data_IF_229789302832
#
_entry.id   IF_229789302832
#
_cell.length_a   1.000
_cell.length_b   1.000
_cell.length_c   1.000
_cell.angle_alpha   90.00
_cell.angle_beta   90.00
_cell.angle_gamma   90.00
#
_symmetry.space_group_name_H-M   'P 1'
#
loop_
_entity.id
_entity.type
_entity.pdbx_description
1 polymer ?
#
# COMPACT_ATOMS: atom_id res chain seq x y z
N UNK A 1 -19.73 19.68 20.09
CA UNK A 1 -20.36 18.31 20.24
C UNK A 1 -19.13 17.44 19.28
N UNK A 2 -18.07 17.85 20.38
CA UNK A 2 -16.95 17.43 20.00
C UNK A 2 -16.20 15.85 20.37
N UNK A 3 -16.83 15.29 21.56
CA UNK A 3 -17.10 14.31 22.66
C UNK A 3 -17.49 12.74 21.66
N UNK A 4 -18.07 12.86 20.81
CA UNK A 4 -18.86 11.48 20.24
C UNK A 4 -17.86 10.85 19.09
N UNK A 5 -17.27 11.77 18.39
CA UNK A 5 -16.31 11.17 17.97
C UNK A 5 -14.64 10.67 18.43
N UNK A 6 -14.24 11.25 19.61
CA UNK A 6 -13.07 10.79 20.11
C UNK A 6 -13.46 9.31 20.78
N UNK A 7 -14.54 9.36 21.81
CA UNK A 7 -15.67 8.16 21.82
C UNK A 7 -15.29 7.36 21.41
N UNK A 8 -15.95 7.34 19.54
CA UNK A 8 -15.99 5.72 18.77
C UNK A 8 -14.70 6.00 18.61
N UNK A 9 -13.30 6.46 17.99
CA UNK A 9 -12.19 6.41 17.78
C UNK A 9 -11.46 5.58 18.88
N UNK A 10 -11.61 6.50 20.24
CA UNK A 10 -11.10 5.12 21.33
C UNK A 10 -11.42 4.27 21.02
N UNK A 11 -12.73 3.74 20.72
CA UNK A 11 -13.58 2.68 21.30
C UNK A 11 -12.92 1.29 19.80
N UNK A 12 -12.48 2.38 18.50
CA UNK A 12 -12.26 1.63 17.25
C UNK A 12 -10.60 1.18 17.63
N UNK A 13 -10.12 2.41 18.13
CA UNK A 13 -8.54 1.74 18.00
C UNK A 13 -8.43 0.55 18.98
N UNK A 14 -8.97 0.56 20.61
CA UNK A 14 -8.62 -0.60 21.40
C UNK A 14 -9.32 -2.01 20.44
N UNK A 15 -10.48 -1.52 19.98
CA UNK A 15 -10.96 -2.65 19.44
C UNK A 15 -10.19 -3.59 18.25
N UNK A 16 -9.79 -2.64 17.33
CA UNK A 16 -9.27 -3.15 15.98
C UNK A 16 -7.71 -2.85 15.60
N UNK A 17 -7.06 -2.24 16.73
CA UNK A 17 -5.66 -1.69 16.66
C UNK A 17 -4.90 -2.55 17.80
N UNK A 18 -5.86 -3.11 18.86
CA UNK A 18 -4.85 -3.56 19.78
C UNK A 18 -4.62 -2.52 20.99
N UNK A 19 -4.62 -1.06 20.69
CA UNK A 19 -3.74 -0.17 21.06
C UNK A 19 -4.78 0.98 21.86
N UNK A 20 -4.36 1.18 23.17
CA UNK A 20 -4.85 2.53 23.59
C UNK A 20 -4.69 3.96 23.25
N UNK A 21 -5.66 4.50 23.06
CA UNK A 21 -5.40 6.24 22.85
C UNK A 21 -4.14 6.56 22.91
N UNK A 22 -3.49 6.84 24.05
CA UNK A 22 -2.35 7.17 23.75
C UNK A 22 -1.08 6.93 23.06
N UNK A 23 -1.12 5.89 22.41
CA UNK A 23 -0.16 4.61 21.74
C UNK A 23 -0.40 4.99 20.69
N UNK A 24 -1.83 5.48 19.93
CA UNK A 24 -2.09 5.93 18.43
C UNK A 24 -0.89 7.15 18.10
N UNK A 25 -0.55 7.16 16.87
CA UNK A 25 0.23 8.23 16.46
C UNK A 25 -0.98 9.30 15.41
N UNK A 26 -0.38 10.25 15.30
CA UNK A 26 -1.37 11.20 14.66
C UNK A 26 -2.05 11.15 13.50
N UNK A 27 -1.31 10.48 12.80
CA UNK A 27 -1.25 9.77 11.56
C UNK A 27 -2.67 8.57 11.60
N UNK A 28 -2.46 7.44 12.71
CA UNK A 28 -3.50 6.66 12.82
C UNK A 28 -4.81 7.42 13.59
N UNK A 29 -4.94 8.58 14.10
CA UNK A 29 -5.81 9.05 14.63
C UNK A 29 -6.53 9.34 13.05
N UNK A 30 -5.99 10.04 12.52
CA UNK A 30 -6.86 10.51 11.06
C UNK A 30 -7.09 9.89 10.29
N UNK A 31 -6.26 8.48 10.39
CA UNK A 31 -7.21 7.31 9.41
C UNK A 31 -8.48 6.90 9.89
N UNK A 32 -8.44 6.50 11.18
CA UNK A 32 -9.45 6.16 11.88
C UNK A 32 -10.81 7.51 11.70
N UNK A 33 -10.66 8.37 11.67
CA UNK A 33 -11.55 9.41 11.60
C UNK A 33 -12.08 9.75 10.14
N UNK A 34 -11.26 9.24 8.79
CA UNK A 34 -11.27 8.93 7.54
C UNK A 34 -12.11 7.40 7.70
N UNK A 35 -11.70 6.70 7.67
CA UNK A 35 -12.29 5.78 7.62
C UNK A 35 -14.02 5.16 7.99
N UNK A 36 -13.94 6.41 9.54
CA UNK A 36 -15.31 6.01 10.12
C UNK A 36 -16.34 7.54 9.34
N UNK A 37 -15.76 7.81 8.74
CA UNK A 37 -16.33 8.87 7.69
C UNK A 37 -16.34 8.98 6.05
N UNK A 38 -16.47 7.53 6.17
CA UNK A 38 -16.86 7.16 4.40
C UNK A 38 -16.38 7.96 3.64
N UNK A 39 -15.21 8.45 3.38
CA UNK A 39 -14.17 9.46 2.86
C UNK A 39 -13.71 8.32 1.51
N UNK A 40 -14.12 8.29 0.56
CA UNK A 40 -12.84 7.78 -0.80
C UNK A 40 -11.79 8.14 -0.71
N UNK A 41 -10.31 7.44 -0.58
CA UNK A 41 -9.28 7.85 -0.71
C UNK A 41 -8.79 7.72 -2.14
N UNK A 42 -9.68 8.60 -2.74
CA UNK A 42 -9.15 8.59 -4.39
C UNK A 42 -7.82 9.64 -4.75
N UNK A 43 -6.56 9.35 -4.30
CA UNK A 43 -5.63 10.51 -4.09
C UNK A 43 -4.67 9.07 -4.61
N UNK A 44 -3.74 10.08 -5.77
CA UNK A 44 -2.62 9.20 -6.19
C UNK A 44 -1.35 10.16 -5.49
N UNK A 45 -0.51 9.63 -4.68
CA UNK A 45 -0.08 10.43 -4.04
C UNK A 45 1.88 10.44 -5.01
N UNK A 46 1.90 9.58 -6.19
CA UNK A 46 2.90 9.66 -6.53
C UNK A 46 2.48 10.82 -8.12
N UNK A 47 1.18 11.38 -8.32
CA UNK A 47 0.86 12.30 -9.27
C UNK A 47 1.33 13.91 -8.72
N UNK A 48 0.94 13.62 -6.33
CA UNK A 48 1.00 15.32 -6.03
C UNK A 48 2.14 15.60 -6.13
N UNK A 49 3.01 14.42 -5.89
CA UNK A 49 4.47 14.37 -5.79
C UNK A 49 5.54 15.15 -7.02
N UNK A 50 5.02 14.58 -8.19
CA UNK A 50 5.44 14.86 -9.20
C UNK A 50 5.23 16.16 -9.83
N UNK A 51 4.21 16.51 -8.93
CA UNK A 51 3.58 18.26 -9.51
C UNK A 51 3.99 19.08 -8.69
N UNK A 52 4.71 18.46 -7.49
CA UNK A 52 5.68 19.77 -7.10
C UNK A 52 7.32 20.12 -7.33
N UNK A 53 7.44 19.16 -8.30
CA UNK A 53 9.18 19.35 -8.98
C UNK A 53 9.26 20.78 -9.35
N UNK A 54 10.30 21.02 -9.14
CA UNK A 54 10.76 22.08 -9.64
C UNK A 54 11.39 21.79 -11.48
N UNK A 55 11.33 22.76 -12.23
CA UNK A 55 12.35 22.57 -13.70
C UNK A 55 13.60 21.99 -13.60
N UNK A 56 14.40 22.78 -12.81
CA UNK A 56 15.30 22.25 -12.65
C UNK A 56 15.63 20.92 -11.90
N UNK A 57 14.81 20.00 -11.12
CA UNK A 57 14.47 18.77 -10.65
C UNK A 57 14.12 18.06 -11.48
N UNK A 58 13.04 18.44 -12.63
CA UNK A 58 12.71 17.43 -13.82
C UNK A 58 13.80 17.16 -14.77
N UNK A 59 14.53 18.49 -14.81
CA UNK A 59 16.02 18.47 -16.38
C UNK A 59 17.00 17.25 -15.41
N UNK A 60 17.23 17.60 -14.20
CA UNK A 60 18.07 16.51 -13.45
C UNK A 60 17.68 14.94 -13.74
N UNK A 61 16.36 14.80 -13.34
CA UNK A 61 15.90 13.37 -13.75
C UNK A 61 15.97 12.90 -15.25
N UNK A 62 15.63 13.41 -16.14
CA UNK A 62 15.80 13.59 -17.48
C UNK A 62 17.56 13.34 -17.74
N UNK A 63 18.37 13.97 -17.18
CA UNK A 63 20.20 13.90 -17.42
C UNK A 63 20.63 12.44 -16.44
N UNK A 64 19.56 12.40 -15.58
CA UNK A 64 19.94 10.66 -14.87
C UNK A 64 19.32 9.79 -15.62
N UNK A 65 18.47 9.95 -16.32
CA UNK A 65 17.44 8.78 -16.48
C UNK A 65 18.05 8.44 -18.67
N UNK A 66 18.71 9.91 -19.30
CA UNK A 66 19.60 9.34 -20.24
C UNK A 66 20.94 8.83 -20.14
N UNK A 67 21.69 9.23 -18.86
CA UNK A 67 22.92 9.00 -18.98
C UNK A 67 22.61 7.79 -18.07
N UNK A 68 21.86 7.38 -17.82
CA UNK A 68 21.85 5.62 -17.49
C UNK A 68 20.91 4.90 -18.96
N UNK A 69 21.03 5.07 -19.89
CA UNK A 69 20.12 3.90 -20.78
C UNK A 69 21.55 3.30 -21.50
N UNK A 70 21.43 2.40 -21.59
CA UNK A 70 22.57 1.84 -22.49
C UNK A 70 22.88 2.31 -23.94
N UNK A 71 21.46 2.47 -24.62
CA UNK A 71 22.06 3.01 -25.64
C UNK A 71 23.43 4.60 -26.11
N UNK A 72 22.96 5.19 -24.09
CA UNK A 72 24.14 5.96 -24.31
C UNK A 72 25.08 5.72 -24.00
N UNK A 73 25.51 4.43 -23.04
CA UNK A 73 26.41 3.89 -22.91
C UNK A 73 27.37 3.13 -24.30
N UNK A 74 26.66 2.79 -24.86
CA UNK A 74 27.66 2.07 -26.04
C UNK A 74 27.88 3.36 -27.01
N UNK A 75 26.92 4.41 -27.40
CA UNK A 75 27.76 5.53 -28.08
C UNK A 75 28.36 6.67 -27.67
N UNK A 76 28.66 6.48 -26.74
CA UNK A 76 30.00 6.83 -25.65
C UNK A 76 30.79 6.18 -25.83
N UNK A 77 30.77 4.88 -25.74
CA UNK A 77 31.87 4.12 -26.25
C UNK A 77 32.30 3.97 -27.48
N UNK A 78 31.53 4.41 -28.54
CA UNK A 78 31.47 4.26 -29.73
C UNK A 78 32.47 5.39 -30.20
N UNK A 79 32.17 6.84 -29.32
CA UNK A 79 32.70 8.03 -29.63
C UNK A 79 34.03 8.29 -29.07
N UNK A 80 34.27 7.59 -27.92
CA UNK A 80 35.64 7.06 -27.33
C UNK A 80 36.68 6.52 -27.73
N UNK A 81 36.26 5.52 -28.72
CA UNK A 81 36.83 4.40 -29.65
C UNK A 81 37.71 5.29 -30.88
N UNK A 82 36.65 6.51 -31.35
CA UNK A 82 36.40 7.05 -32.82
C UNK A 82 37.66 8.32 -31.96
N UNK A 83 37.68 8.83 -31.11
CA UNK A 83 38.06 9.78 -30.64
C UNK A 83 39.67 9.28 -30.47
N UNK A 84 39.91 8.25 -29.64
CA UNK A 84 41.36 7.40 -29.64
C UNK A 84 42.23 7.06 -30.90
N UNK A 85 41.07 6.23 -32.01
CA UNK A 85 41.67 6.05 -33.05
C UNK A 85 42.32 7.53 -33.73
N UNK A 86 41.17 8.26 -33.91
CA UNK A 86 41.83 9.35 -34.87
C UNK A 86 42.76 10.01 -34.23
N UNK A 87 43.28 10.42 -33.18
CA UNK A 87 44.56 10.52 -32.43
C UNK A 87 45.38 9.82 -32.66
N UNK A 88 45.36 8.51 -32.63
CA UNK A 88 46.40 7.44 -32.69
C UNK A 88 47.02 7.77 -34.33
N UNK A 89 45.78 7.86 -34.97
CA UNK A 89 46.52 7.70 -36.75
C UNK A 89 46.68 9.28 -36.76
N UNK A 90 46.37 10.52 -36.18
CA UNK A 90 47.11 11.58 -36.42
C UNK A 90 49.01 11.80 -35.85
N UNK A 91 48.86 10.95 -34.94
CA UNK A 91 50.50 11.09 -34.82
C UNK A 91 51.29 12.28 -34.31
N UNK A 92 51.86 12.82 -35.45
CA UNK A 92 52.64 13.95 -34.97
C UNK A 92 51.86 15.49 -35.43
N UNK A 93 50.24 14.87 -35.45
CA UNK A 93 49.58 16.09 -35.47
C UNK A 93 48.28 16.07 -34.41
N UNK A 94 48.51 14.59 -34.01
CA UNK A 94 47.43 14.40 -32.54
C UNK A 94 47.52 15.99 -31.65
N UNK A 95 46.18 15.66 -31.56
CA UNK A 95 45.29 17.12 -30.36
C UNK A 95 45.62 16.46 -29.50
N UNK A 96 45.33 15.57 -29.00
CA UNK A 96 45.44 14.87 -27.58
C UNK A 96 46.48 13.67 -27.72
N UNK A 97 47.71 13.68 -27.85
CA UNK A 97 48.45 12.77 -28.08
C UNK A 97 48.64 11.64 -26.54
N UNK A 98 49.44 10.17 -27.00
CA UNK A 98 49.08 9.59 -25.75
C UNK A 98 49.74 9.61 -24.61
N UNK A 99 49.82 10.07 -23.34
CA UNK A 99 48.52 9.43 -22.26
C UNK A 99 47.23 10.02 -22.68
N UNK A 100 46.52 11.00 -23.44
CA UNK A 100 45.50 11.12 -23.77
C UNK A 100 45.08 12.00 -22.53
N UNK A 101 45.70 12.86 -22.08
CA UNK A 101 45.70 14.42 -20.87
C UNK A 101 43.88 15.12 -20.95
N UNK A 102 44.04 15.37 -22.31
CA UNK A 102 43.02 16.31 -22.29
C UNK A 102 41.58 15.26 -21.57
N UNK A 103 41.54 14.02 -22.73
CA UNK A 103 40.15 12.96 -22.85
C UNK A 103 40.17 12.59 -21.19
N UNK A 104 41.57 12.05 -20.29
CA UNK A 104 41.65 11.91 -18.88
C UNK A 104 40.14 13.50 -17.78
N UNK A 105 40.83 14.67 -18.38
CA UNK A 105 40.67 15.97 -17.89
C UNK A 105 38.85 15.61 -18.15
N UNK A 106 38.60 15.28 -19.32
CA UNK A 106 36.74 15.03 -19.57
C UNK A 106 36.32 14.42 -18.73
N UNK A 107 36.66 13.32 -18.59
CA UNK A 107 36.43 12.21 -18.11
C UNK A 107 35.96 12.32 -16.46
N UNK A 108 36.94 13.01 -16.23
CA UNK A 108 37.09 12.99 -14.50
C UNK A 108 35.99 14.17 -14.01
N UNK A 109 35.96 15.16 -15.04
CA UNK A 109 34.99 16.23 -14.50
C UNK A 109 33.43 16.18 -14.85
N UNK A 110 33.34 14.83 -15.96
CA UNK A 110 32.20 14.53 -16.14
C UNK A 110 32.02 13.70 -15.08
N UNK A 111 32.70 12.79 -14.65
CA UNK A 111 32.21 11.47 -13.64
C UNK A 111 31.91 12.70 -12.13
N UNK A 112 32.91 13.66 -11.75
CA UNK A 112 32.64 14.06 -10.24
C UNK A 112 31.64 15.02 -10.45
N UNK A 113 30.89 15.81 -11.59
CA UNK A 113 29.39 15.82 -11.92
C UNK A 113 28.41 15.14 -11.70
N UNK A 114 28.88 13.91 -12.07
CA UNK A 114 27.74 12.54 -12.77
C UNK A 114 27.29 12.18 -10.78
N UNK A 115 27.97 12.05 -9.87
CA UNK A 115 28.15 11.04 -8.77
C UNK A 115 26.84 12.21 -8.22
N UNK A 116 26.87 13.77 -7.68
CA UNK A 116 26.35 13.90 -6.94
C UNK A 116 24.20 14.81 -8.13
N UNK A 117 24.50 14.50 -9.09
CA UNK A 117 23.61 14.51 -9.94
C UNK A 117 23.08 12.89 -9.88
N UNK A 118 22.96 11.73 -9.86
CA UNK A 118 22.82 10.59 -9.42
C UNK A 118 22.59 10.44 -7.78
N UNK A 119 22.91 11.32 -6.88
CA UNK A 119 22.58 11.22 -5.48
C UNK A 119 21.22 11.84 -5.18
N UNK A 120 21.12 13.19 -6.06
CA UNK A 120 19.97 14.04 -5.84
C UNK A 120 19.36 13.15 -6.72
N UNK A 121 18.94 12.41 -7.69
CA UNK A 121 17.85 11.80 -8.52
C UNK A 121 17.51 10.34 -7.74
N UNK A 122 18.53 9.54 -6.63
CA UNK A 122 18.13 8.36 -5.59
C UNK A 122 17.20 9.51 -4.52
N UNK A 123 18.24 10.37 -3.83
CA UNK A 123 17.20 11.17 -2.39
C UNK A 123 15.87 11.21 -3.09
N UNK A 124 15.98 11.71 -4.46
CA UNK A 124 14.36 12.26 -4.91
C UNK A 124 13.67 10.95 -5.41
N UNK A 125 13.68 9.76 -5.48
CA UNK A 125 13.34 8.41 -5.91
C UNK A 125 13.04 8.09 -4.84
N UNK A 126 14.31 7.83 -3.36
CA UNK A 126 13.55 7.58 -2.05
C UNK A 126 12.50 8.21 -1.38
N UNK A 127 12.59 9.38 -1.41
CA UNK A 127 11.23 10.67 -1.13
C UNK A 127 10.08 9.70 -1.41
N UNK A 128 10.08 10.05 -2.70
CA UNK A 128 8.60 9.43 -3.46
C UNK A 128 8.45 8.26 -3.39
N UNK A 129 8.97 7.21 -2.96
CA UNK A 129 9.07 5.79 -2.53
C UNK A 129 8.31 5.75 -1.32
N UNK A 130 9.36 6.43 -0.32
CA UNK A 130 8.45 6.75 1.36
C UNK A 130 7.46 7.02 1.12
N UNK A 131 7.04 8.27 0.66
CA UNK A 131 5.59 8.46 0.36
C UNK A 131 4.66 7.58 -0.21
N UNK A 132 4.90 7.23 -1.14
CA UNK A 132 3.97 6.27 -1.85
C UNK A 132 3.58 4.95 -0.11
N UNK A 133 4.32 3.99 0.12
CA UNK A 133 4.97 3.48 1.00
C UNK A 133 4.01 3.96 2.69
N UNK A 134 3.80 5.17 2.82
CA UNK A 134 3.08 5.59 4.14
C UNK A 134 1.97 5.31 3.29
N UNK A 135 1.69 5.96 2.33
CA UNK A 135 0.02 5.78 1.97
C UNK A 135 -0.56 4.45 2.03
N UNK A 136 0.38 3.76 0.86
CA UNK A 136 -0.07 2.50 0.81
C UNK A 136 -0.43 1.87 2.32
N UNK A 137 0.42 1.93 3.31
CA UNK A 137 0.22 1.13 4.55
C UNK A 137 -1.00 2.43 5.45
N UNK A 138 -1.64 3.61 4.81
CA UNK A 138 -2.89 4.05 5.31
C UNK A 138 -3.79 2.90 4.69
N UNK A 139 -3.19 3.07 3.35
CA UNK A 139 -4.62 2.35 2.84
C UNK A 139 -4.93 0.66 3.60
N UNK A 140 -4.19 0.16 3.61
CA UNK A 140 -3.84 -1.39 4.43
C UNK A 140 -4.59 -1.21 5.40
N UNK A 141 -4.07 -0.45 6.25
CA UNK A 141 -4.78 -0.60 7.47
C UNK A 141 -6.08 -0.03 7.89
N UNK A 142 -6.75 0.88 6.77
CA UNK A 142 -8.13 1.47 6.25
C UNK A 142 -8.91 -0.06 6.06
N UNK A 143 -8.21 -0.33 4.92
CA UNK A 143 -8.50 -2.09 4.22
C UNK A 143 -9.02 -3.42 5.42
N UNK A 144 -8.18 -3.25 6.38
CA UNK A 144 -7.90 -4.26 7.60
C UNK A 144 -9.00 -3.91 8.62
N UNK A 145 -9.71 -2.60 8.81
CA UNK A 145 -10.79 -1.82 9.90
C UNK A 145 -11.96 -2.47 9.22
N UNK A 146 -12.22 -2.05 7.87
CA UNK A 146 -13.50 -2.16 6.94
C UNK A 146 -13.46 -3.90 6.77
N UNK A 147 -12.73 -4.86 6.87
CA UNK A 147 -12.37 -6.33 6.96
C UNK A 147 -13.42 -6.42 7.86
N UNK A 148 -12.46 -6.42 9.38
CA UNK A 148 -13.10 -6.56 10.63
C UNK A 148 -14.32 -6.24 11.09
N UNK A 149 -14.85 -5.02 11.09
CA UNK A 149 -16.19 -4.27 10.54
C UNK A 149 -17.49 -5.05 9.99
N UNK A 150 -16.56 -5.52 8.83
CA UNK A 150 -17.72 -6.72 8.30
C UNK A 150 -17.61 -7.59 8.52
N UNK A 151 -16.59 -8.67 9.37
CA UNK A 151 -16.61 -10.18 9.85
C UNK A 151 -17.60 -9.96 11.18
N UNK A 152 -17.70 -8.71 11.96
CA UNK A 152 -18.14 -8.06 13.39
C UNK A 152 -19.84 -7.82 12.53
N UNK A 153 -20.19 -7.89 11.65
CA UNK A 153 -21.79 -7.39 11.21
C UNK A 153 -22.19 -8.81 10.41
N UNK A 154 -21.28 -9.54 10.01
CA UNK A 154 -21.28 -10.81 9.39
C UNK A 154 -21.65 -11.98 10.96
N UNK A 155 -20.89 -11.69 12.12
CA UNK A 155 -21.03 -13.15 12.87
C UNK A 155 -22.48 -12.23 13.97
N UNK A 156 -22.72 -11.49 13.98
CA UNK A 156 -24.14 -10.36 14.61
C UNK A 156 -25.04 -11.37 13.95
N UNK A 157 -25.16 -11.06 12.43
CA UNK A 157 -25.83 -12.05 11.54
C UNK A 157 -25.98 -13.36 11.58
N UNK A 158 -25.47 -13.98 12.11
CA UNK A 158 -25.10 -15.52 12.19
C UNK A 158 -25.64 -15.87 12.76
N UNK A 159 -25.02 -15.32 14.36
CA UNK A 159 -25.78 -15.21 15.86
C UNK A 159 -27.23 -15.59 15.47
N UNK A 160 -27.90 -13.59 14.80
CA UNK A 160 -29.49 -13.67 15.08
C UNK A 160 -30.23 -14.95 14.14
N UNK A 161 -29.31 -15.45 12.77
CA UNK A 161 -29.99 -16.65 12.05
C UNK A 161 -30.01 -17.75 13.38
N UNK A 162 -28.93 -18.02 13.68
CA UNK A 162 -28.79 -19.45 14.77
C UNK A 162 -29.85 -19.13 15.81
N UNK A 163 -30.03 -17.89 16.84
CA UNK A 163 -31.00 -18.11 17.62
C UNK A 163 -32.50 -18.35 16.68
N UNK A 164 -32.70 -18.06 15.67
CA UNK A 164 -34.18 -17.91 15.12
C UNK A 164 -34.32 -19.05 14.97
N UNK A 165 -33.02 -20.06 14.40
CA UNK A 165 -33.39 -21.87 14.01
C UNK A 165 -33.64 -22.65 14.99
N UNK A 166 -32.52 -22.40 16.34
CA UNK A 166 -32.66 -22.80 17.55
C UNK A 166 -33.98 -22.65 17.94
N UNK A 167 -34.92 -21.77 18.25
CA UNK A 167 -36.34 -21.26 18.68
C UNK A 167 -37.52 -22.26 17.30
N UNK A 168 -37.34 -22.05 16.21
CA UNK A 168 -38.16 -23.15 15.46
C UNK A 168 -37.74 -24.14 15.51
N UNK A 169 -36.42 -25.09 15.62
CA UNK A 169 -36.50 -26.45 16.33
C UNK A 169 -37.09 -26.78 17.67
N UNK A 170 -37.22 -25.81 18.68
CA UNK A 170 -37.92 -25.89 19.64
C UNK A 170 -39.07 -25.84 19.51
N UNK A 171 -39.75 -24.87 18.62
CA UNK A 171 -41.62 -25.39 18.84
C UNK A 171 -41.81 -26.73 17.68
N UNK A 172 -40.97 -27.20 16.93
CA UNK A 172 -41.01 -28.48 15.94
C UNK A 172 -40.84 -29.56 17.11
N UNK A 173 -40.45 -29.72 17.67
CA UNK A 173 -39.60 -30.81 18.63
C UNK A 173 -40.87 -31.06 19.70
N UNK A 174 -41.36 -29.66 19.99
CA UNK A 174 -42.68 -29.14 21.18
C UNK A 174 -44.18 -30.14 20.31
N UNK A 175 -44.31 -29.64 19.46
CA UNK A 175 -45.01 -30.26 17.75
C UNK A 175 -45.15 -31.77 18.09
N UNK A 176 -43.95 -32.49 17.97
CA UNK A 176 -43.76 -33.81 18.04
C UNK A 176 -43.95 -34.48 19.40
N UNK A 177 -43.36 -34.07 20.24
CA UNK A 177 -44.04 -34.05 21.75
C UNK A 177 -45.35 -34.50 22.03
N UNK A 178 -46.58 -33.71 21.38
CA UNK A 178 -47.76 -33.51 22.18
C UNK A 178 -48.09 -34.33 20.79
N UNK A 179 -47.92 -34.40 19.54
CA UNK A 179 -48.55 -36.16 18.81
C UNK A 179 -48.33 -37.16 19.28
N UNK A 180 -46.88 -36.98 19.76
CA UNK A 180 -46.36 -38.56 20.62
C UNK A 180 -47.31 -38.89 21.49
N UNK A 181 -47.48 -38.25 22.84
CA UNK A 181 -48.38 -38.13 23.93
C UNK A 181 -49.65 -38.46 23.07
N UNK A 182 -50.50 -37.64 22.03
CA UNK A 182 -51.71 -37.84 21.88
C UNK A 182 -51.79 -39.43 20.98
N UNK A 183 -50.68 -40.19 20.75
CA UNK A 183 -50.67 -41.09 19.84
C UNK A 183 -50.60 -42.40 21.19
N UNK A 184 -49.94 -42.26 22.02
CA UNK A 184 -49.48 -43.21 23.06
C UNK A 184 -50.82 -43.16 24.12
N UNK A 185 -51.32 -41.83 24.17
CA UNK A 185 -53.02 -41.61 25.09
C UNK A 185 -54.14 -42.52 24.27
N UNK A 186 -54.11 -42.51 22.89
CA UNK A 186 -55.12 -43.13 22.14
C UNK A 186 -54.82 -44.77 22.06
N UNK A 187 -53.96 -45.09 22.28
CA UNK A 187 -53.41 -46.18 22.52
C UNK A 187 -53.80 -47.19 24.01
N UNK A 188 -53.62 -46.35 24.99
CA UNK A 188 -53.57 -46.98 26.03
C UNK A 188 -55.30 -47.46 26.18
N UNK A 189 -56.52 -45.95 26.12
CA UNK A 189 -57.59 -46.45 25.94
C UNK A 189 -58.34 -47.40 25.02
N UNK A 190 -58.09 -47.78 24.20
CA UNK A 190 -58.11 -49.08 23.32
C UNK A 190 -57.63 -50.45 23.83
N UNK A 191 -57.10 -50.80 25.26
CA UNK A 191 -56.79 -51.57 25.82
C UNK A 191 -57.44 -52.22 26.77
N UNK A 192 -58.48 -51.37 27.54
CA UNK A 192 -59.26 -51.56 28.49
C UNK A 192 -60.42 -51.77 28.25
N UNK A 193 -61.16 -52.34 27.03
CA UNK A 193 -62.20 -52.79 26.34
C UNK A 193 -62.67 -54.04 26.13
N UNK A 194 -61.86 -55.12 26.53
CA UNK A 194 -61.92 -56.20 25.73
C UNK A 194 -61.76 -57.23 26.87
#
# INVERSE_FOLDING_TARGET
MPNDNIAKLIHAADRYLGKSEDALTSQERAILEQAIGKRALSRDPAAEFDEKLTLGQRLADGVAAFGGSWNFIIGFAIALALWTGANLLLAGRAFDPYPFIFLNLMLSMLAAIQAPVIMMSQNRQAAKDREVSAHDYEVNLKAEIEIMALHEKLDRLREEDIRTLIIQQQDQIERLTRLVEKHVGTGAGKGESA
#
